data_IF_883726777487
#
_entry.id   IF_883726777487
#
_cell.length_a   1.000
_cell.length_b   1.000
_cell.length_c   1.000
_cell.angle_alpha   90.00
_cell.angle_beta   90.00
_cell.angle_gamma   90.00
#
_symmetry.space_group_name_H-M   'P 1'
#
loop_
_entity.id
_entity.type
_entity.pdbx_description
1 polymer ?
#
# COMPACT_ATOMS: atom_id res chain seq x y z
N UNK A 1 21.30 -3.42 -28.62
CA UNK A 1 21.14 -3.54 -27.44
C UNK A 1 20.86 -4.78 -26.48
N UNK A 2 21.80 -5.40 -26.02
CA UNK A 2 21.96 -6.71 -25.59
C UNK A 2 20.35 -6.61 -24.43
N UNK A 3 19.89 -7.52 -23.33
CA UNK A 3 18.85 -7.77 -23.09
C UNK A 3 19.52 -7.31 -21.36
N UNK A 4 20.55 -7.47 -21.48
CA UNK A 4 22.07 -6.83 -19.74
C UNK A 4 21.55 -5.06 -19.76
N UNK A 5 21.50 -4.65 -20.87
CA UNK A 5 21.39 -3.43 -21.09
C UNK A 5 20.16 -2.78 -21.00
N UNK A 6 19.21 -3.33 -21.55
CA UNK A 6 18.43 -3.10 -20.93
C UNK A 6 17.47 -3.30 -19.60
N UNK A 7 17.49 -4.08 -19.19
CA UNK A 7 17.15 -4.63 -18.13
C UNK A 7 17.41 -3.09 -16.40
N UNK A 8 18.96 -3.13 -16.40
CA UNK A 8 19.01 -1.90 -15.78
C UNK A 8 18.30 -0.33 -15.98
N UNK A 9 17.70 -0.11 -17.29
CA UNK A 9 17.39 0.92 -17.68
C UNK A 9 15.73 0.60 -17.34
N UNK A 10 15.29 -0.33 -17.81
CA UNK A 10 14.03 -0.40 -17.19
C UNK A 10 13.41 -0.13 -15.51
N UNK A 11 14.28 -1.16 -14.91
CA UNK A 11 14.39 -1.14 -13.60
C UNK A 11 14.55 0.51 -13.12
N UNK A 12 15.61 1.36 -13.81
CA UNK A 12 15.64 2.54 -13.12
C UNK A 12 14.52 3.70 -13.87
N UNK A 13 13.89 3.35 -14.63
CA UNK A 13 12.68 3.81 -15.23
C UNK A 13 11.48 3.38 -14.04
N UNK A 14 11.42 2.30 -13.72
CA UNK A 14 10.43 1.84 -13.17
C UNK A 14 10.50 2.58 -11.65
N UNK A 15 11.62 3.03 -10.93
CA UNK A 15 12.21 2.97 -9.56
C UNK A 15 11.62 4.92 -9.81
N UNK A 16 12.23 5.61 -10.88
CA UNK A 16 11.86 6.99 -11.37
C UNK A 16 10.10 6.86 -11.01
N UNK A 17 9.61 6.60 -11.84
CA UNK A 17 8.05 6.52 -11.50
C UNK A 17 7.35 6.43 -10.35
N UNK A 18 8.53 5.44 -9.16
CA UNK A 18 7.92 5.90 -8.31
C UNK A 18 8.30 6.48 -6.82
N UNK A 19 9.41 7.15 -7.74
CA UNK A 19 10.14 8.43 -7.08
C UNK A 19 9.37 9.58 -6.95
N UNK A 20 8.61 9.88 -5.71
CA UNK A 20 7.47 11.14 -5.48
C UNK A 20 8.34 12.63 -5.69
N UNK A 21 9.48 13.05 -5.82
CA UNK A 21 9.83 13.91 -6.23
C UNK A 21 10.94 14.31 -7.47
N UNK A 22 10.47 12.78 -8.09
CA UNK A 22 10.41 12.94 -9.95
C UNK A 22 9.24 12.80 -10.10
N UNK A 23 8.19 12.29 -9.51
CA UNK A 23 6.66 12.61 -9.88
C UNK A 23 6.13 13.87 -9.86
N UNK A 24 6.75 14.99 -8.85
CA UNK A 24 6.17 15.97 -8.96
C UNK A 24 7.02 17.23 -9.88
N UNK A 25 8.25 16.81 -10.10
CA UNK A 25 9.01 17.41 -11.17
C UNK A 25 8.45 17.08 -12.61
N UNK A 26 7.77 16.12 -13.00
CA UNK A 26 7.56 15.42 -14.05
C UNK A 26 6.01 16.24 -14.54
N UNK A 27 5.07 15.32 -12.98
CA UNK A 27 3.62 15.85 -13.32
C UNK A 27 3.04 17.24 -12.63
N UNK A 28 3.66 17.63 -11.62
CA UNK A 28 3.21 18.92 -10.93
C UNK A 28 2.11 18.36 -9.89
N UNK A 29 0.89 19.06 -9.33
CA UNK A 29 -0.46 18.48 -9.18
C UNK A 29 -1.01 16.98 -9.47
N UNK A 30 -1.02 16.83 -10.53
CA UNK A 30 -1.21 15.64 -11.38
C UNK A 30 -0.27 13.93 -10.30
N UNK A 31 0.65 14.99 -9.90
CA UNK A 31 1.02 13.52 -9.06
C UNK A 31 0.53 13.07 -7.63
N UNK A 32 -0.33 13.54 -7.49
CA UNK A 32 -1.68 13.26 -6.17
C UNK A 32 -2.61 12.30 -7.10
N UNK A 33 -2.88 12.97 -8.06
CA UNK A 33 -4.16 11.73 -8.77
C UNK A 33 -3.14 9.89 -9.04
N UNK A 34 -1.95 10.01 -9.72
CA UNK A 34 -1.05 9.11 -10.03
C UNK A 34 -0.81 8.13 -8.65
N UNK A 35 -0.64 9.03 -7.77
CA UNK A 35 -0.23 8.51 -6.42
C UNK A 35 -1.50 7.81 -5.90
N UNK A 36 -2.46 8.88 -5.66
CA UNK A 36 -4.16 7.96 -6.18
C UNK A 36 -4.47 6.23 -6.38
N UNK A 37 -4.19 6.75 -7.68
CA UNK A 37 -4.31 5.46 -8.74
C UNK A 37 -3.36 4.25 -8.28
N UNK A 38 -2.08 4.19 -7.79
CA UNK A 38 -1.54 3.20 -7.20
C UNK A 38 -1.51 2.83 -5.77
N UNK A 39 -2.37 3.96 -5.04
CA UNK A 39 -2.41 3.67 -3.75
C UNK A 39 -4.09 2.36 -4.30
N UNK A 40 -4.93 2.69 -5.23
CA UNK A 40 -6.40 2.08 -5.26
C UNK A 40 -5.53 0.79 -6.30
N UNK A 41 -4.98 0.70 -6.89
CA UNK A 41 -4.28 -0.52 -7.72
C UNK A 41 -3.90 -1.51 -6.74
N UNK A 42 -2.98 -0.94 -5.66
CA UNK A 42 -2.02 -1.57 -4.27
C UNK A 42 -3.34 -2.30 -3.39
N UNK A 43 -4.14 -1.16 -3.06
CA UNK A 43 -5.14 -1.82 -1.99
C UNK A 43 -5.93 -2.68 -2.56
N UNK A 44 -6.13 -2.55 -3.49
CA UNK A 44 -7.49 -3.16 -4.40
C UNK A 44 -7.56 -4.29 -5.26
N UNK A 45 -6.32 -4.51 -5.63
CA UNK A 45 -5.80 -5.88 -6.46
C UNK A 45 -4.82 -6.46 -5.74
N UNK A 46 -5.16 -7.88 -5.62
CA UNK A 46 -4.10 -8.78 -5.35
C UNK A 46 -2.64 -8.80 -5.46
N UNK A 47 -2.30 -8.54 -6.57
CA UNK A 47 -1.51 -7.98 -7.11
C UNK A 47 -0.30 -7.16 -6.82
N UNK A 48 -1.41 -6.14 -6.49
CA UNK A 48 -0.59 -4.79 -5.91
C UNK A 48 0.32 -4.62 -5.02
N UNK A 49 0.55 -6.00 -4.18
CA UNK A 49 1.03 -5.88 -2.98
C UNK A 49 2.96 -5.64 -3.48
N UNK A 50 3.05 -5.51 -4.27
CA UNK A 50 4.51 -5.19 -5.02
C UNK A 50 4.62 -3.53 -5.07
N UNK A 51 3.51 -2.96 -5.42
CA UNK A 51 3.36 -1.38 -5.00
C UNK A 51 3.78 -0.68 -4.45
N UNK A 52 4.37 0.08 -4.09
CA UNK A 52 5.29 0.62 -2.74
C UNK A 52 4.55 2.27 -2.76
N UNK A 53 3.09 1.76 -2.66
CA UNK A 53 2.32 2.92 -2.25
C UNK A 53 2.18 3.58 -1.02
N UNK A 54 2.39 2.68 0.34
CA UNK A 54 2.57 3.23 1.80
C UNK A 54 3.80 4.14 1.68
N UNK A 55 4.98 3.90 0.66
CA UNK A 55 6.69 4.50 0.67
C UNK A 55 6.23 6.25 0.03
N UNK A 56 4.96 6.15 -0.84
CA UNK A 56 4.87 7.57 -1.53
C UNK A 56 4.06 8.46 -0.33
N UNK A 57 3.18 7.67 0.33
CA UNK A 57 2.37 8.85 1.11
C UNK A 57 2.65 10.05 1.95
N UNK A 58 3.76 9.18 2.88
CA UNK A 58 4.76 9.60 3.37
C UNK A 58 5.59 11.31 2.69
N UNK A 59 6.26 10.80 2.37
CA UNK A 59 6.82 11.64 0.94
C UNK A 59 6.20 12.60 0.18
N UNK A 60 5.16 12.19 -0.13
CA UNK A 60 3.89 13.17 -0.62
C UNK A 60 3.64 14.48 0.43
N UNK A 61 3.31 13.76 1.98
CA UNK A 61 3.12 14.84 3.08
C UNK A 61 3.89 15.73 3.19
N UNK A 62 5.54 15.50 3.21
CA UNK A 62 6.84 16.07 3.65
C UNK A 62 6.44 16.78 2.39
N UNK A 63 6.11 16.68 0.94
CA UNK A 63 6.76 17.81 -0.34
C UNK A 63 5.70 18.38 -0.34
N UNK A 64 4.47 18.03 0.28
CA UNK A 64 2.83 19.44 0.23
C UNK A 64 3.65 20.17 1.03
N UNK A 65 3.72 20.00 2.66
CA UNK A 65 4.59 21.31 3.35
C UNK A 65 5.23 22.11 3.37
N UNK A 66 6.69 21.52 2.34
CA UNK A 66 7.80 21.90 2.18
C UNK A 66 7.56 23.21 1.07
N UNK A 67 5.98 22.76 0.25
CA UNK A 67 5.56 23.83 -0.95
C UNK A 67 6.36 23.75 -2.15
N UNK A 68 7.09 22.00 -1.93
CA UNK A 68 7.42 22.02 -3.17
C UNK A 68 6.41 21.04 -3.96
N UNK A 69 5.09 20.51 -3.46
CA UNK A 69 3.99 20.87 -4.55
C UNK A 69 2.76 21.76 -3.76
N UNK A 70 2.34 22.63 -4.83
CA UNK A 70 1.34 23.08 -4.71
C UNK A 70 -0.22 22.98 -4.68
N UNK A 71 -0.47 21.67 -3.89
CA UNK A 71 -1.94 21.11 -3.60
C UNK A 71 -2.53 21.31 -2.43
N UNK A 72 -3.63 21.17 -1.43
CA UNK A 72 -3.75 21.32 -0.74
C UNK A 72 -4.08 20.35 0.06
N UNK A 73 -3.29 20.06 1.47
CA UNK A 73 -2.94 18.47 1.98
C UNK A 73 -4.02 17.61 2.77
N UNK A 74 -5.09 18.65 3.22
CA UNK A 74 -6.05 18.22 3.36
C UNK A 74 -7.01 17.45 1.96
N UNK A 75 -7.06 18.14 0.84
CA UNK A 75 -7.53 17.61 0.01
C UNK A 75 -6.85 16.06 -0.63
N UNK A 76 -5.29 16.21 -0.51
CA UNK A 76 -4.92 14.67 -0.99
C UNK A 76 -5.38 13.93 0.17
N UNK A 77 -5.07 14.21 1.58
CA UNK A 77 -5.72 13.08 2.16
C UNK A 77 -6.94 12.19 1.78
N UNK A 78 -8.18 13.39 1.62
CA UNK A 78 -9.70 12.80 1.11
C UNK A 78 -9.51 12.10 -0.33
N UNK A 79 -8.30 12.47 -1.04
CA UNK A 79 -8.15 11.90 -2.05
C UNK A 79 -7.85 10.67 -2.06
N UNK A 80 -6.20 10.19 -1.63
CA UNK A 80 -5.68 9.01 -0.56
C UNK A 80 -6.57 8.04 0.04
N UNK A 81 -7.48 8.69 1.02
CA UNK A 81 -8.32 8.18 2.07
C UNK A 81 -9.74 7.29 0.68
N UNK A 82 -10.00 8.75 -0.46
CA UNK A 82 -10.93 7.83 -1.02
C UNK A 82 -10.55 6.65 -2.16
N UNK A 83 -9.50 6.68 -2.46
CA UNK A 83 -8.37 5.67 -3.48
C UNK A 83 -8.62 4.35 -2.75
N UNK A 84 -7.98 4.60 -1.46
CA UNK A 84 -7.79 3.34 -0.57
C UNK A 84 -9.20 2.79 -0.05
N UNK A 85 -9.92 3.53 0.40
CA UNK A 85 -11.20 2.80 0.49
C UNK A 85 -12.00 2.23 -0.47
N UNK A 86 -12.01 2.91 -1.75
CA UNK A 86 -12.40 2.16 -3.06
C UNK A 86 -11.68 0.95 -3.32
N UNK A 87 -10.38 0.91 -3.29
CA UNK A 87 -9.37 -0.22 -3.28
C UNK A 87 -10.08 -1.56 -2.47
N UNK A 88 -10.17 -1.47 -1.12
CA UNK A 88 -10.43 -2.11 -0.18
C UNK A 88 -11.90 -2.71 -0.57
N UNK A 89 -12.73 -1.80 -0.86
CA UNK A 89 -14.02 -2.52 -1.54
C UNK A 89 -13.96 -2.98 -2.43
N UNK A 90 -13.02 -3.17 -3.03
CA UNK A 90 -12.95 -4.47 -4.55
C UNK A 90 -12.14 -5.32 -4.14
N UNK A 91 -11.42 -5.29 -3.34
CA UNK A 91 -10.30 -6.41 -2.65
C UNK A 91 -11.41 -7.26 -1.50
N UNK A 92 -12.47 -6.65 -1.06
CA UNK A 92 -13.96 -7.48 -0.19
C UNK A 92 -14.70 -7.97 -1.22
N UNK A 93 -15.21 -7.56 -2.77
CA UNK A 93 -15.88 -7.77 -3.42
C UNK A 93 -15.53 -9.00 -4.90
N UNK A 94 -14.01 -8.62 -4.58
CA UNK A 94 -13.59 -10.06 -5.22
C UNK A 94 -13.09 -11.05 -4.72
N UNK A 95 -13.38 -10.85 -3.27
CA UNK A 95 -13.43 -12.05 -1.74
C UNK A 95 -14.40 -12.43 -2.01
N UNK A 96 -15.66 -11.74 -1.78
CA UNK A 96 -16.94 -12.35 -2.23
C UNK A 96 -17.12 -13.39 -3.09
N UNK A 97 -16.63 -13.15 -4.57
CA UNK A 97 -16.95 -13.71 -5.46
C UNK A 97 -16.06 -15.03 -5.79
N UNK A 98 -14.83 -15.14 -5.23
CA UNK A 98 -14.26 -16.17 -5.38
C UNK A 98 -14.07 -16.95 -4.19
N UNK A 99 -14.83 -16.58 -3.00
CA UNK A 99 -14.89 -17.49 -1.80
C UNK A 99 -15.23 -18.94 -1.97
N UNK A 100 -16.10 -19.32 -2.72
CA UNK A 100 -16.73 -20.43 -3.42
C UNK A 100 -16.00 -21.49 -4.24
N UNK A 101 -15.03 -20.40 -5.05
CA UNK A 101 -13.65 -20.97 -5.84
C UNK A 101 -12.31 -21.58 -4.89
N UNK A 102 -11.72 -21.02 -3.65
CA UNK A 102 -10.80 -20.80 -2.89
C UNK A 102 -11.06 -21.93 -1.98
N UNK A 103 -12.42 -22.58 -1.40
CA UNK A 103 -12.62 -23.49 -0.94
C UNK A 103 -12.60 -24.82 -1.91
N UNK A 104 -13.05 -25.07 -2.96
CA UNK A 104 -12.70 -26.00 -3.76
C UNK A 104 -11.51 -26.41 -4.39
N UNK A 105 -10.49 -25.36 -4.34
CA UNK A 105 -9.47 -25.31 -5.17
C UNK A 105 -8.25 -25.16 -3.95
N UNK A 106 -7.58 -25.81 -3.13
CA UNK A 106 -7.11 -25.72 -2.14
C UNK A 106 -5.34 -24.96 -2.54
N UNK A 107 -4.76 -25.58 -3.67
CA UNK A 107 -3.07 -25.34 -4.16
C UNK A 107 -3.12 -24.10 -5.05
N UNK A 108 -4.12 -22.61 -4.70
CA UNK A 108 -3.94 -21.48 -5.70
C UNK A 108 -2.55 -20.68 -5.25
N UNK A 109 -1.60 -20.61 -6.19
CA UNK A 109 -1.03 -19.59 -5.82
C UNK A 109 -0.35 -18.55 -4.86
N UNK A 110 -2.14 -17.90 -4.83
CA UNK A 110 -2.16 -16.69 -4.18
C UNK A 110 -3.07 -16.89 -2.87
N UNK A 111 -3.48 -17.95 -2.98
CA UNK A 111 -4.50 -18.30 -1.94
C UNK A 111 -3.85 -19.67 -1.20
N UNK A 112 -2.77 -19.34 -0.24
CA UNK A 112 -2.14 -20.57 -0.15
C UNK A 112 -2.46 -20.98 1.72
N UNK A 113 -2.63 -22.10 1.66
CA UNK A 113 -3.66 -22.30 3.14
C UNK A 113 -2.69 -21.37 4.01
N UNK A 114 -1.63 -21.32 3.60
CA UNK A 114 -0.32 -20.68 4.77
C UNK A 114 -1.14 -19.64 5.25
N UNK A 115 -1.48 -18.31 4.65
CA UNK A 115 -1.85 -17.54 4.20
C UNK A 115 -3.66 -17.31 4.70
N UNK A 116 -4.07 -17.94 4.51
CA UNK A 116 -5.80 -18.08 4.67
C UNK A 116 -5.12 -18.35 6.40
N UNK A 117 -4.63 -19.38 6.81
CA UNK A 117 -4.52 -19.51 7.86
C UNK A 117 -3.70 -18.56 9.11
N UNK A 118 -3.00 -17.53 8.48
CA UNK A 118 -2.51 -16.30 9.21
C UNK A 118 -3.56 -15.55 9.45
N UNK A 119 -4.12 -15.52 7.71
CA UNK A 119 -5.51 -14.32 8.47
C UNK A 119 -6.91 -15.32 9.41
N UNK A 120 -7.03 -16.16 9.15
CA UNK A 120 -7.71 -16.49 10.12
C UNK A 120 -7.39 -16.43 11.38
N UNK A 121 -5.81 -16.98 12.21
CA UNK A 121 -5.29 -16.51 13.40
C UNK A 121 -5.64 -14.99 13.89
N UNK A 122 -5.39 -14.04 12.74
CA UNK A 122 -5.41 -12.44 12.61
C UNK A 122 -7.02 -12.29 12.97
N UNK A 123 -8.19 -12.69 12.28
CA UNK A 123 -9.43 -12.38 12.96
C UNK A 123 -9.68 -13.38 13.99
N UNK A 124 -9.39 -14.36 14.41
CA UNK A 124 -9.14 -14.66 16.26
C UNK A 124 -8.83 -13.98 16.92
N UNK A 125 -7.91 -13.58 16.79
CA UNK A 125 -6.99 -12.90 17.93
C UNK A 125 -7.44 -11.31 17.96
N UNK A 126 -8.11 -10.88 16.99
CA UNK A 126 -8.27 -9.39 17.06
C UNK A 126 -9.74 -9.10 16.69
N UNK A 127 -10.61 -10.10 16.12
CA UNK A 127 -12.01 -10.02 15.84
C UNK A 127 -12.32 -8.94 14.61
N UNK A 128 -13.13 -8.14 14.36
CA UNK A 128 -13.58 -7.22 13.91
C UNK A 128 -12.51 -6.24 13.42
N UNK A 129 -12.03 -5.68 15.14
CA UNK A 129 -10.89 -4.67 14.80
C UNK A 129 -9.35 -5.39 14.11
N UNK A 130 -9.68 -5.85 13.57
CA UNK A 130 -8.37 -7.36 12.30
C UNK A 130 -8.19 -6.13 11.28
N UNK A 131 -9.64 -5.65 10.91
CA UNK A 131 -9.89 -5.14 9.67
C UNK A 131 -8.87 -3.78 9.87
N UNK A 132 -8.76 -2.49 11.01
CA UNK A 132 -8.35 -1.69 11.18
C UNK A 132 -7.00 -2.12 11.18
N UNK A 133 -6.50 -3.37 11.90
CA UNK A 133 -5.05 -2.95 12.37
C UNK A 133 -4.08 -3.83 11.21
N UNK A 134 -5.02 -4.07 9.89
CA UNK A 134 -4.27 -4.55 9.00
C UNK A 134 -3.79 -3.19 7.90
N UNK A 135 -4.17 -2.24 8.15
CA UNK A 135 -3.73 -1.10 7.37
C UNK A 135 -2.05 -0.84 7.25
N UNK A 136 -1.82 -0.91 8.84
CA UNK A 136 -0.46 -0.74 9.07
C UNK A 136 0.63 -2.01 9.54
N UNK A 137 0.00 -2.95 8.27
CA UNK A 137 1.05 -4.33 8.14
C UNK A 137 0.68 -4.34 6.65
N UNK A 138 1.88 -4.34 5.79
CA UNK A 138 1.62 -4.01 4.60
C UNK A 138 0.98 -5.58 3.79
N UNK A 139 1.98 -6.08 4.57
CA UNK A 139 1.04 -7.57 3.53
C UNK A 139 -0.10 -7.82 3.81
N UNK A 140 -0.84 -7.76 5.32
CA UNK A 140 -2.21 -7.53 5.53
C UNK A 140 -3.38 -6.81 4.82
N UNK A 141 -2.88 -6.07 4.93
CA UNK A 141 -3.51 -5.04 3.95
C UNK A 141 -4.40 -4.99 2.92
N UNK A 142 -3.67 -5.76 2.08
CA UNK A 142 -4.10 -6.67 0.83
C UNK A 142 -5.02 -7.55 0.70
N UNK A 143 -4.70 -8.09 1.78
CA UNK A 143 -5.23 -9.76 1.82
C UNK A 143 -6.44 -9.57 3.69
N UNK A 144 -6.59 -8.63 3.88
CA UNK A 144 -7.37 -8.90 5.04
C UNK A 144 -8.83 -8.36 4.27
N UNK A 145 -8.90 -7.29 3.13
CA UNK A 145 -10.50 -7.36 2.53
C UNK A 145 -11.15 -8.25 1.71
N UNK A 146 -9.91 -9.09 0.89
CA UNK A 146 -10.57 -10.13 0.31
C UNK A 146 -10.63 -11.16 1.10
N UNK A 147 -10.33 -11.54 2.18
CA UNK A 147 -10.11 -12.10 3.39
C UNK A 147 -11.52 -12.23 4.04
N UNK A 148 -12.17 -10.74 4.46
CA UNK A 148 -13.03 -10.56 4.78
C UNK A 148 -14.41 -10.91 4.09
N UNK A 149 -14.05 -10.69 2.37
CA UNK A 149 -15.27 -11.27 1.92
C UNK A 149 -15.35 -12.40 1.43
N UNK A 150 -13.98 -12.84 1.36
CA UNK A 150 -14.35 -14.87 1.24
C UNK A 150 -14.53 -15.60 2.90
N UNK A 151 -14.20 -15.19 3.94
CA UNK A 151 -14.93 -15.49 5.23
C UNK A 151 -16.52 -15.03 5.51
N UNK A 152 -17.21 -14.66 4.60
CA UNK A 152 -18.44 -13.86 4.57
C UNK A 152 -18.70 -12.93 5.48
N UNK A 153 -17.86 -12.05 5.86
CA UNK A 153 -18.21 -10.75 6.94
C UNK A 153 -19.16 -10.26 6.57
N UNK A 154 -19.73 -9.58 7.25
CA UNK A 154 -21.26 -8.70 6.73
C UNK A 154 -20.71 -7.89 6.82
N UNK A 155 -21.27 -6.98 5.25
CA UNK A 155 -20.13 -5.52 4.80
C UNK A 155 -19.91 -4.50 5.33
N UNK A 156 -21.93 -4.33 6.24
CA UNK A 156 -21.87 -3.24 7.19
C UNK A 156 -20.67 -3.62 8.10
N UNK A 157 -20.01 -4.22 8.69
CA UNK A 157 -19.46 -4.56 9.91
C UNK A 157 -17.83 -4.28 9.06
N UNK A 158 -17.38 -4.75 8.05
CA UNK A 158 -16.84 -4.31 7.15
C UNK A 158 -16.31 -3.20 6.91
N UNK A 159 -17.32 -2.32 6.01
CA UNK A 159 -17.12 -0.85 6.05
C UNK A 159 -17.02 -0.08 7.23
N UNK A 160 -17.60 -0.36 8.16
CA UNK A 160 -17.42 0.62 9.48
C UNK A 160 -15.59 0.47 9.90
N UNK A 161 -14.81 -0.82 9.42
CA UNK A 161 -13.83 -0.66 10.63
C UNK A 161 -12.78 -0.45 9.63
N UNK A 162 -13.07 -0.95 7.91
CA UNK A 162 -12.33 -0.48 6.79
C UNK A 162 -12.04 1.00 7.22
N UNK A 163 -13.38 2.01 7.10
CA UNK A 163 -13.20 3.50 6.64
C UNK A 163 -12.60 3.86 7.85
N UNK A 164 -12.70 3.46 9.01
CA UNK A 164 -11.56 4.24 10.34
C UNK A 164 -10.03 3.92 9.83
N UNK A 165 -10.16 2.52 9.83
CA UNK A 165 -8.50 2.19 9.61
C UNK A 165 -8.20 2.84 8.23
N UNK A 166 -8.55 3.17 7.04
CA UNK A 166 -8.27 4.12 5.73
C UNK A 166 -7.76 5.36 6.29
N UNK A 167 -8.53 5.85 6.98
CA UNK A 167 -8.89 7.41 7.25
C UNK A 167 -7.56 7.39 8.32
N UNK A 168 -7.43 6.49 9.26
CA UNK A 168 -6.25 6.78 10.28
C UNK A 168 -4.55 6.72 9.34
N UNK A 169 -5.20 5.68 8.68
CA UNK A 169 -3.94 5.41 7.54
C UNK A 169 -3.45 6.00 6.86
N UNK A 170 -4.19 6.38 5.73
CA UNK A 170 -4.44 7.04 4.59
C UNK A 170 -4.33 8.82 4.57
N UNK A 171 -4.78 9.47 5.60
CA UNK A 171 -4.64 10.56 5.97
C UNK A 171 -3.50 10.64 7.47
N UNK A 172 -3.27 9.50 7.78
CA UNK A 172 -2.43 9.55 9.44
C UNK A 172 -0.65 9.90 8.71
N UNK A 173 -0.24 9.23 7.99
CA UNK A 173 0.62 8.83 7.26
C UNK A 173 1.26 10.22 6.46
N UNK A 174 0.25 10.86 5.63
CA UNK A 174 0.61 12.31 5.10
C UNK A 174 0.86 12.80 5.77
N UNK A 175 -0.01 13.40 6.94
CA UNK A 175 -0.10 14.76 8.12
C UNK A 175 1.21 13.88 8.97
N UNK A 176 2.18 12.63 9.08
CA UNK A 176 3.40 12.98 10.09
C UNK A 176 3.97 13.05 9.17
N UNK A 177 4.70 12.59 7.56
CA UNK A 177 5.21 13.49 7.03
C UNK A 177 5.65 14.89 6.73
N UNK A 178 3.97 15.57 6.59
CA UNK A 178 4.02 16.71 6.79
C UNK A 178 4.79 17.38 8.20
N UNK A 179 4.05 16.99 9.11
CA UNK A 179 4.05 17.47 10.21
C UNK A 179 6.06 17.67 10.45
N UNK A 180 6.37 16.50 10.11
CA UNK A 180 8.09 16.51 10.09
C UNK A 180 8.59 17.19 8.79
N UNK A 181 7.78 17.74 7.76
CA UNK A 181 7.97 18.72 6.92
C UNK A 181 8.12 20.11 7.53
N UNK A 182 7.84 20.64 8.31
CA UNK A 182 7.79 21.82 9.04
C UNK A 182 8.81 21.89 10.13
N UNK A 183 9.87 20.86 10.27
CA UNK A 183 11.16 20.77 11.28
C UNK A 183 12.43 21.13 10.49
N UNK A 184 13.17 22.28 10.62
CA UNK A 184 14.07 22.31 9.39
C UNK A 184 15.17 21.47 9.11
N UNK A 185 15.63 20.36 9.98
CA UNK A 185 16.56 19.41 10.03
C UNK A 185 15.99 18.45 8.90
N UNK A 186 14.75 17.85 9.15
CA UNK A 186 13.94 17.08 7.85
C UNK A 186 13.36 18.13 6.41
N UNK A 187 13.43 19.31 6.66
CA UNK A 187 13.13 20.18 5.51
C UNK A 187 14.35 20.23 4.57
N UNK A 188 15.64 20.93 5.38
CA UNK A 188 16.79 21.01 4.88
C UNK A 188 17.36 19.40 3.93
N UNK A 189 16.90 18.26 4.36
CA UNK A 189 17.25 17.11 3.92
C UNK A 189 16.28 16.47 3.41
N UNK A 190 15.09 17.24 2.54
CA UNK A 190 13.66 16.38 2.29
C UNK A 190 14.16 14.51 1.05
N UNK A 191 15.10 15.20 0.51
CA UNK A 191 15.70 14.20 -0.35
C UNK A 191 16.68 12.84 0.16
N UNK A 192 17.18 13.43 1.41
CA UNK A 192 17.61 11.74 2.21
C UNK A 192 16.90 11.19 2.92
N UNK A 193 15.98 12.14 3.71
CA UNK A 193 14.37 11.57 4.27
C UNK A 193 13.79 10.49 3.45
N UNK A 194 13.07 11.10 2.41
CA UNK A 194 12.41 10.41 1.43
C UNK A 194 13.11 9.25 1.05
N UNK A 195 14.55 9.38 0.42
CA UNK A 195 15.17 8.07 0.06
C UNK A 195 15.20 6.95 1.27
N UNK A 196 15.11 7.62 2.73
CA UNK A 196 16.06 6.41 3.80
C UNK A 196 14.37 5.90 4.28
N UNK A 197 13.29 6.64 4.14
CA UNK A 197 11.69 5.83 4.15
C UNK A 197 11.76 5.16 3.20
N UNK A 198 12.01 5.53 1.89
CA UNK A 198 11.85 4.68 1.00
C UNK A 198 12.15 3.27 1.12
N UNK A 199 13.52 3.43 0.82
CA UNK A 199 14.51 2.39 1.73
C UNK A 199 13.92 1.25 2.37
N UNK A 200 13.54 1.91 3.68
CA UNK A 200 13.24 1.39 4.93
C UNK A 200 11.60 0.52 4.51
N UNK A 201 10.63 0.91 3.90
CA UNK A 201 9.42 0.64 3.29
C UNK A 201 10.04 -0.74 2.29
N UNK A 202 10.84 -0.80 1.28
CA UNK A 202 11.50 -1.99 0.78
C UNK A 202 11.99 -3.03 1.88
N UNK A 203 12.89 -3.26 2.79
CA UNK A 203 13.12 -4.02 3.55
C UNK A 203 12.28 -5.60 3.97
N UNK A 204 10.69 -5.06 4.42
CA UNK A 204 9.73 -6.12 4.50
C UNK A 204 9.89 -6.99 3.00
N UNK A 205 9.63 -6.12 1.93
CA UNK A 205 9.27 -6.88 0.74
C UNK A 205 10.53 -7.31 -0.09
N UNK A 206 11.42 -7.45 0.16
CA UNK A 206 13.20 -7.98 -0.10
C UNK A 206 13.04 -9.14 1.05
N UNK A 207 13.18 -8.83 1.92
CA UNK A 207 13.34 -9.88 2.99
C UNK A 207 12.13 -11.03 2.68
N UNK A 208 10.86 -10.73 2.74
CA UNK A 208 9.67 -11.77 2.11
C UNK A 208 9.87 -12.67 0.83
N UNK A 209 10.62 -11.86 -0.37
CA UNK A 209 10.80 -12.14 -1.46
C UNK A 209 12.06 -13.49 -1.74
N UNK A 210 12.86 -12.76 -0.47
CA UNK A 210 14.23 -14.03 -0.29
C UNK A 210 13.77 -15.06 0.07
N UNK A 211 12.88 -15.12 1.34
CA UNK A 211 12.50 -16.19 2.26
C UNK A 211 11.62 -17.18 1.14
N UNK A 212 10.83 -16.77 0.66
CA UNK A 212 9.89 -17.09 -0.58
C UNK A 212 10.81 -17.89 -1.66
N UNK A 213 12.09 -17.26 -1.95
CA UNK A 213 13.07 -17.85 -3.04
C UNK A 213 13.78 -19.34 -2.06
N UNK A 214 14.36 -18.86 -0.65
CA UNK A 214 14.88 -19.60 0.07
C UNK A 214 13.88 -21.27 0.26
N UNK A 215 12.83 -21.28 0.28
CA UNK A 215 11.95 -22.46 0.63
C UNK A 215 11.14 -23.03 -0.67
N UNK A 216 12.02 -22.25 -2.17
CA UNK A 216 11.78 -22.68 -3.21
C UNK A 216 12.99 -24.05 -3.35
N UNK A 217 14.03 -23.64 -2.73
CA UNK A 217 15.51 -24.26 -2.90
C UNK A 217 15.53 -25.38 -2.06
N UNK A 218 14.51 -25.54 -0.83
CA UNK A 218 14.95 -26.32 -0.01
C UNK A 218 13.86 -28.05 -0.05
#
# INVERSE_FOLDING_TARGET
LSLHDALPICVFTAIGIFDPAQLVQDFGPLAVVIVACIIYAETGLLAGFFLPGDSILFPMGLLMATGVIDFPLWLACVIFSAAAWLGDQTGYWVGCKLGPAVFNKPESKFFSQKNVSRTNSFFERYGNKAVIFAHFVPVLRTFVPVAAGVGEMKYRRFLKYNLFGVLVWASGVPLIGAGLGQVPLFRDHVEIVTAVFFTISWIPIITEVLKARRERRN
#
